data_IF_462263717998
#
_entry.id   IF_462263717998
#
_cell.length_a   1.000
_cell.length_b   1.000
_cell.length_c   1.000
_cell.angle_alpha   90.00
_cell.angle_beta   90.00
_cell.angle_gamma   90.00
#
_symmetry.space_group_name_H-M   'P 1'
#
loop_
_entity.id
_entity.type
_entity.pdbx_description
1 polymer ?
#
# COMPACT_ATOMS: atom_id res chain seq x y z
N UNK A 1 4.55 44.03 -8.37
CA UNK A 1 3.30 42.98 -8.53
C UNK A 1 2.89 42.30 -7.55
N UNK A 2 1.67 42.48 -7.32
CA UNK A 2 1.26 42.03 -5.98
C UNK A 2 1.59 40.29 -5.83
N UNK A 3 1.57 40.10 -4.43
CA UNK A 3 1.86 38.80 -4.17
C UNK A 3 0.56 38.29 -4.16
N UNK A 4 -0.60 37.54 -5.20
CA UNK A 4 -1.46 37.25 -5.31
C UNK A 4 -1.26 36.10 -3.73
N UNK A 5 -2.44 36.29 -2.63
CA UNK A 5 -3.12 35.91 -1.60
C UNK A 5 -3.99 34.70 -2.55
N UNK A 6 -3.13 33.15 -1.93
CA UNK A 6 -3.40 32.64 -2.44
C UNK A 6 -5.25 31.91 -1.89
N UNK A 7 -6.09 31.65 -2.44
CA UNK A 7 -7.66 31.70 -1.97
C UNK A 7 -7.22 30.52 -0.70
N UNK A 8 -7.33 31.13 0.54
CA UNK A 8 -7.86 30.36 2.03
C UNK A 8 -8.65 29.11 1.24
N UNK A 9 -8.35 27.93 1.67
CA UNK A 9 -8.90 26.99 1.47
C UNK A 9 -9.76 27.29 2.33
N UNK A 10 -11.40 26.85 2.16
CA UNK A 10 -12.37 26.81 3.19
C UNK A 10 -11.55 26.18 4.05
N UNK A 11 -12.35 26.34 5.76
CA UNK A 11 -11.67 25.54 6.94
C UNK A 11 -12.74 24.19 7.04
N UNK A 12 -13.65 24.49 6.48
CA UNK A 12 -14.76 23.44 6.22
C UNK A 12 -14.43 22.12 5.99
N UNK A 13 -14.24 22.40 4.76
CA UNK A 13 -13.05 21.52 3.47
C UNK A 13 -11.84 20.92 3.81
N UNK A 14 -11.30 21.57 5.15
CA UNK A 14 -10.08 21.05 5.63
C UNK A 14 -10.78 19.90 6.74
N UNK A 15 -11.32 20.35 6.96
CA UNK A 15 -11.80 19.32 8.58
C UNK A 15 -12.50 17.90 7.77
N UNK A 16 -13.24 18.34 6.99
CA UNK A 16 -13.85 17.38 5.82
C UNK A 16 -12.80 16.30 5.21
N UNK A 17 -11.83 16.87 4.40
CA UNK A 17 -10.83 16.25 4.24
C UNK A 17 -9.96 15.69 5.42
N UNK A 18 -9.51 16.18 6.06
CA UNK A 18 -8.70 15.58 7.49
C UNK A 18 -9.60 14.84 7.95
N UNK A 19 -11.13 14.33 8.26
CA UNK A 19 -11.82 13.58 8.85
C UNK A 19 -11.55 12.07 8.16
N UNK A 20 -11.81 12.44 6.62
CA UNK A 20 -11.87 11.33 5.27
C UNK A 20 -10.84 10.70 5.61
N UNK A 21 -9.24 11.33 5.50
CA UNK A 21 -8.07 10.48 5.60
C UNK A 21 -8.16 10.25 6.63
N UNK A 22 -8.05 10.90 8.15
CA UNK A 22 -8.13 10.31 9.08
C UNK A 22 -8.94 8.99 9.63
N UNK A 23 -9.89 9.01 8.65
CA UNK A 23 -11.31 7.52 8.89
C UNK A 23 -10.11 6.56 7.97
N UNK A 24 -9.61 6.87 7.15
CA UNK A 24 -8.34 5.98 5.80
C UNK A 24 -7.68 4.77 7.10
N UNK A 25 -7.02 6.30 7.40
CA UNK A 25 -6.01 5.51 8.15
C UNK A 25 -6.16 4.88 9.46
N UNK A 26 -7.39 4.96 10.11
CA UNK A 26 -8.07 3.70 11.00
C UNK A 26 -8.42 2.75 10.27
N UNK A 27 -8.88 2.75 9.09
CA UNK A 27 -9.24 1.70 8.31
C UNK A 27 -8.38 0.74 7.96
N UNK A 28 -7.04 1.52 7.63
CA UNK A 28 -5.43 0.56 7.16
C UNK A 28 -5.28 -0.81 8.50
N UNK A 29 -5.51 -0.68 9.75
CA UNK A 29 -5.29 -1.16 10.80
C UNK A 29 -6.51 -2.12 11.06
N UNK A 30 -7.39 -1.36 11.15
CA UNK A 30 -8.49 -2.17 11.89
C UNK A 30 -9.40 -3.23 11.10
N UNK A 31 -10.15 -2.57 9.91
CA UNK A 31 -11.23 -3.19 9.35
C UNK A 31 -10.92 -3.12 7.57
N UNK A 32 -11.55 -4.00 6.66
CA UNK A 32 -11.75 -3.89 5.42
C UNK A 32 -12.57 -3.05 4.67
N UNK A 33 -14.04 -2.84 5.51
CA UNK A 33 -14.98 -2.32 4.95
C UNK A 33 -14.94 -0.99 5.22
N UNK A 34 -14.32 -0.39 6.47
CA UNK A 34 -13.78 0.57 7.19
C UNK A 34 -12.97 1.72 6.06
N UNK A 35 -11.71 0.82 5.28
CA UNK A 35 -10.92 1.72 4.55
C UNK A 35 -11.93 1.68 2.93
N UNK A 36 -12.65 0.84 2.53
CA UNK A 36 -13.14 0.76 1.52
C UNK A 36 -14.30 1.76 1.08
N UNK A 37 -14.94 2.15 2.61
CA UNK A 37 -16.24 3.47 2.76
C UNK A 37 -15.01 4.58 3.16
N UNK A 38 -13.44 4.62 3.22
CA UNK A 38 -12.98 5.54 3.66
C UNK A 38 -12.81 6.22 1.93
N UNK A 39 -12.10 5.10 0.99
CA UNK A 39 -11.53 5.81 -0.16
C UNK A 39 -12.08 6.09 -1.37
N UNK A 40 -13.53 5.10 -1.09
CA UNK A 40 -14.87 5.97 -1.75
C UNK A 40 -15.12 7.18 -1.33
N UNK A 41 -15.19 7.61 -0.39
CA UNK A 41 -15.47 8.96 0.59
C UNK A 41 -14.26 9.81 -0.33
N UNK A 42 -13.09 9.62 0.26
CA UNK A 42 -12.03 10.48 -0.72
C UNK A 42 -12.11 10.61 -2.82
N UNK A 43 -12.73 9.42 -2.89
CA UNK A 43 -13.53 9.68 -4.28
C UNK A 43 -14.69 11.13 -4.60
N UNK A 44 -15.05 10.75 -3.98
CA UNK A 44 -16.42 11.47 -4.03
C UNK A 44 -15.88 13.23 -3.76
N UNK A 45 -14.99 13.40 -2.70
CA UNK A 45 -14.59 14.64 -2.17
C UNK A 45 -13.80 15.47 -3.35
N UNK A 46 -12.52 14.23 -4.16
CA UNK A 46 -11.90 14.38 -5.34
C UNK A 46 -12.88 15.21 -6.19
N UNK A 47 -13.88 14.01 -6.71
CA UNK A 47 -15.07 14.82 -7.60
C UNK A 47 -15.73 15.80 -7.33
N UNK A 48 -15.68 16.70 -6.40
CA UNK A 48 -16.68 17.84 -6.08
C UNK A 48 -15.49 18.94 -6.18
N UNK A 49 -13.96 18.41 -5.61
CA UNK A 49 -13.16 19.34 -5.85
C UNK A 49 -12.82 19.84 -7.11
N UNK A 50 -12.71 18.54 -7.89
CA UNK A 50 -12.87 18.36 -9.63
C UNK A 50 -13.65 19.49 -10.29
N UNK A 51 -15.26 18.99 -9.90
CA UNK A 51 -16.23 19.98 -10.39
C UNK A 51 -16.21 21.36 -10.05
N UNK A 52 -15.85 21.42 -9.00
CA UNK A 52 -15.73 23.24 -8.34
C UNK A 52 -14.39 23.83 -9.15
N UNK A 53 -14.02 23.00 -9.87
CA UNK A 53 -12.37 23.47 -10.23
C UNK A 53 -11.06 23.79 -9.41
N UNK A 54 -11.50 23.61 -8.12
CA UNK A 54 -11.15 23.69 -7.10
C UNK A 54 -9.26 23.04 -6.82
N UNK A 55 -9.56 21.80 -7.54
CA UNK A 55 -7.55 20.89 -7.88
C UNK A 55 -6.98 22.11 -8.55
N UNK A 56 -5.68 22.14 -8.48
CA UNK A 56 -4.10 22.68 -8.21
C UNK A 56 -3.30 21.63 -8.29
N UNK A 57 -3.67 20.86 -9.59
CA UNK A 57 -2.27 19.25 -9.22
C UNK A 57 -0.73 19.73 -10.06
N UNK A 58 -0.18 19.55 -9.67
CA UNK A 58 1.30 19.81 -10.22
C UNK A 58 1.25 19.05 -11.65
N UNK A 59 2.11 19.22 -12.86
CA UNK A 59 1.60 18.49 -13.98
C UNK A 59 1.83 16.79 -13.99
N UNK A 60 2.93 16.64 -13.28
CA UNK A 60 3.19 14.93 -13.18
C UNK A 60 2.59 14.37 -12.08
N UNK A 61 1.66 14.87 -11.15
CA UNK A 61 0.41 14.46 -10.20
C UNK A 61 -0.73 14.14 -11.37
N UNK A 62 -1.13 15.80 -12.39
CA UNK A 62 -1.91 14.91 -13.29
C UNK A 62 -1.85 14.06 -14.52
N UNK A 63 -0.51 14.10 -14.62
CA UNK A 63 -0.10 12.85 -15.49
C UNK A 63 -0.77 11.32 -14.71
N UNK A 64 -0.05 11.27 -13.66
CA UNK A 64 -0.54 9.86 -12.35
C UNK A 64 -2.02 9.89 -12.62
N UNK A 65 -2.89 11.04 -12.29
CA UNK A 65 -3.99 10.86 -12.00
C UNK A 65 -4.90 10.58 -13.21
N UNK A 66 -4.14 11.22 -14.34
CA UNK A 66 -5.03 11.08 -15.94
C UNK A 66 -4.87 9.25 -16.33
N UNK A 67 -3.51 8.76 -16.07
CA UNK A 67 -3.26 7.34 -16.06
C UNK A 67 -4.04 6.66 -15.40
N UNK A 68 -4.35 6.79 -14.02
CA UNK A 68 -5.38 6.49 -12.98
C UNK A 68 -6.72 6.04 -13.78
N UNK A 69 -7.26 7.40 -14.44
CA UNK A 69 -8.57 7.49 -14.67
C UNK A 69 -8.28 6.52 -15.93
N UNK A 70 -7.77 6.56 -16.88
CA UNK A 70 -7.73 5.80 -18.28
C UNK A 70 -7.30 4.31 -18.13
N UNK A 71 -6.63 3.42 -16.85
CA UNK A 71 -6.78 2.26 -16.39
C UNK A 71 -8.39 2.17 -16.22
N UNK A 72 -8.34 2.60 -15.02
CA UNK A 72 -10.48 2.54 -14.75
C UNK A 72 -11.25 2.67 -15.87
N UNK A 73 -11.05 3.70 -16.54
CA UNK A 73 -12.03 3.30 -18.11
C UNK A 73 -11.77 2.03 -18.47
N UNK A 74 -10.42 1.69 -18.68
CA UNK A 74 -10.21 0.50 -19.63
C UNK A 74 -10.98 -0.73 -18.94
N UNK A 75 -10.90 -0.49 -17.22
CA UNK A 75 -11.19 -1.63 -16.99
C UNK A 75 -13.18 -1.96 -16.76
N UNK A 76 -13.70 -0.74 -16.80
CA UNK A 76 -14.93 -0.99 -16.74
C UNK A 76 -14.95 -1.43 -18.20
N UNK A 77 -14.60 -1.00 -19.70
CA UNK A 77 -14.85 -1.32 -20.82
C UNK A 77 -14.48 -2.99 -21.05
N UNK A 78 -13.77 -3.10 -20.92
CA UNK A 78 -12.85 -4.68 -20.82
C UNK A 78 -13.54 -5.64 -20.96
N UNK A 79 -14.82 -5.71 -20.09
CA UNK A 79 -15.81 -6.94 -20.19
C UNK A 79 -16.23 -6.85 -20.95
N UNK A 80 -16.93 -5.36 -21.54
CA UNK A 80 -17.74 -5.45 -22.76
C UNK A 80 -17.37 -5.91 -24.25
N UNK A 81 -15.75 -5.85 -24.25
CA UNK A 81 -15.01 -6.11 -25.30
C UNK A 81 -14.84 -7.40 -25.51
N UNK A 82 -14.41 -7.70 -23.94
CA UNK A 82 -13.94 -9.69 -23.54
C UNK A 82 -15.61 -10.47 -24.54
N UNK A 83 -16.84 -10.05 -24.40
CA UNK A 83 -17.90 -10.46 -24.47
C UNK A 83 -18.07 -10.05 -26.13
N UNK A 84 -17.79 -9.19 -26.93
CA UNK A 84 -17.83 -9.06 -28.11
C UNK A 84 -17.09 -9.77 -28.49
N UNK A 85 -16.43 -10.25 -28.51
CA UNK A 85 -14.83 -10.51 -28.95
C UNK A 85 -14.58 -12.23 -28.68
N UNK A 86 -15.82 -13.20 -27.83
CA UNK A 86 -15.99 -14.16 -27.03
C UNK A 86 -14.83 -14.47 -26.21
N UNK A 87 -14.37 -13.62 -25.82
CA UNK A 87 -13.88 -14.46 -24.80
C UNK A 87 -13.82 -14.42 -23.52
N UNK A 88 -14.83 -13.77 -23.28
CA UNK A 88 -15.68 -13.97 -21.85
C UNK A 88 -17.45 -14.52 -22.51
N UNK A 89 -17.67 -14.89 -21.36
CA UNK A 89 -18.84 -15.91 -21.24
C UNK A 89 -20.02 -15.16 -20.85
N UNK A 90 -19.65 -14.35 -19.81
CA UNK A 90 -20.61 -13.78 -18.63
C UNK A 90 -20.15 -12.22 -18.41
N UNK A 91 -21.01 -11.62 -17.95
CA UNK A 91 -20.55 -9.94 -17.45
C UNK A 91 -19.97 -10.57 -16.04
N UNK A 92 -18.69 -9.63 -15.76
CA UNK A 92 -18.47 -10.04 -14.09
C UNK A 92 -18.97 -9.74 -12.97
N UNK A 93 -18.74 -10.63 -11.75
CA UNK A 93 -19.53 -10.19 -10.74
C UNK A 93 -19.77 -8.77 -9.94
N UNK A 94 -20.60 -8.34 -10.03
CA UNK A 94 -20.83 -7.03 -9.35
C UNK A 94 -19.60 -6.84 -8.13
N UNK A 95 -19.54 -7.77 -7.15
CA UNK A 95 -18.57 -7.97 -6.27
C UNK A 95 -17.12 -7.95 -6.81
N UNK A 96 -16.48 -7.62 -8.05
CA UNK A 96 -15.46 -7.38 -9.27
C UNK A 96 -14.96 -5.72 -8.88
N UNK A 97 -16.26 -5.23 -8.96
CA UNK A 97 -16.17 -3.51 -9.21
C UNK A 97 -15.23 -2.88 -8.31
N UNK A 98 -15.36 -3.55 -7.35
CA UNK A 98 -14.88 -2.52 -5.73
C UNK A 98 -13.59 -2.86 -5.99
N UNK A 99 -13.05 -3.74 -6.65
CA UNK A 99 -11.35 -3.65 -7.31
C UNK A 99 -10.78 -2.16 -7.70
N UNK A 100 -12.40 -1.92 -9.13
CA UNK A 100 -12.07 -0.76 -10.12
C UNK A 100 -11.65 0.89 -8.83
N UNK A 101 -12.25 1.26 -7.46
CA UNK A 101 -12.19 1.85 -6.83
C UNK A 101 -10.52 2.02 -6.23
N UNK A 102 -9.91 0.20 -6.02
CA UNK A 102 -8.16 0.43 -5.49
C UNK A 102 -7.43 0.89 -6.74
N UNK A 103 -7.95 1.24 -7.89
CA UNK A 103 -6.98 1.71 -9.21
C UNK A 103 -6.74 3.30 -9.28
N UNK A 104 -8.33 4.11 -8.93
CA UNK A 104 -8.22 5.43 -8.72
C UNK A 104 -8.05 6.01 -7.27
N UNK A 105 -7.98 5.12 -5.81
CA UNK A 105 -7.79 5.23 -4.74
C UNK A 105 -6.65 6.39 -4.62
N UNK A 106 -5.65 6.24 -5.02
CA UNK A 106 -4.33 6.57 -4.96
C UNK A 106 -4.15 8.26 -5.70
N UNK A 107 -4.76 8.65 -6.68
CA UNK A 107 -5.16 9.25 -7.80
C UNK A 107 -6.15 10.01 -6.45
N UNK A 108 -7.58 9.89 -5.96
CA UNK A 108 -8.40 10.46 -5.25
C UNK A 108 -7.37 11.23 -3.58
N UNK A 109 -6.93 9.97 -3.65
CA UNK A 109 -6.08 10.27 -2.45
C UNK A 109 -5.01 11.37 -2.74
N UNK A 110 -4.04 11.93 -4.02
CA UNK A 110 -3.40 12.90 -4.45
C UNK A 110 -4.34 14.38 -4.43
N UNK A 111 -5.45 13.68 -4.87
CA UNK A 111 -6.34 15.18 -4.90
C UNK A 111 -6.82 15.80 -3.92
N UNK A 112 -7.35 15.03 -3.05
CA UNK A 112 -7.48 15.37 -1.41
C UNK A 112 -6.83 16.37 -0.87
N UNK A 113 -5.51 15.32 -0.85
CA UNK A 113 -4.50 15.65 0.33
C UNK A 113 -3.74 16.97 -0.26
N UNK A 114 -4.13 18.12 -1.65
CA UNK A 114 -3.85 19.39 -2.06
C UNK A 114 -4.39 20.40 -1.16
N UNK A 115 -5.93 19.86 -0.29
CA UNK A 115 -6.33 20.59 0.15
C UNK A 115 -5.94 21.02 1.65
N UNK A 116 -4.83 19.94 2.27
CA UNK A 116 -4.18 19.67 3.28
C UNK A 116 -3.89 18.46 3.91
N UNK A 117 -2.85 17.79 4.51
CA UNK A 117 -2.65 16.70 4.84
C UNK A 117 -2.48 16.78 6.34
N UNK A 118 -3.42 16.15 7.59
CA UNK A 118 -2.70 16.11 8.92
C UNK A 118 -1.99 15.35 9.37
N UNK A 119 -0.84 15.70 8.89
CA UNK A 119 0.18 14.27 9.04
C UNK A 119 0.58 14.23 10.36
N UNK A 120 0.75 14.79 11.32
CA UNK A 120 0.64 14.18 12.51
C UNK A 120 -0.32 13.03 13.35
N UNK A 121 -1.31 13.80 12.59
CA UNK A 121 -2.72 12.88 13.22
C UNK A 121 -2.84 11.53 12.43
N UNK A 122 -2.34 11.21 11.05
CA UNK A 122 -2.32 10.36 10.17
C UNK A 122 -0.94 9.37 10.97
N UNK A 123 -0.16 10.26 10.86
CA UNK A 123 1.16 9.27 11.64
C UNK A 123 1.01 8.88 12.98
N UNK A 124 -0.24 9.33 13.69
CA UNK A 124 -0.33 8.73 15.27
C UNK A 124 -1.22 7.99 15.33
N UNK A 125 -2.18 7.84 14.48
CA UNK A 125 -2.69 6.89 13.91
C UNK A 125 -2.83 5.43 13.24
N UNK A 126 -1.59 5.39 12.63
CA UNK A 126 -1.09 4.32 11.52
C UNK A 126 -0.24 4.25 12.95
N UNK A 127 0.71 4.58 13.45
CA UNK A 127 2.10 4.16 14.36
C UNK A 127 1.00 3.26 15.64
N UNK A 128 0.05 4.13 15.74
CA UNK A 128 -0.36 3.52 17.59
C UNK A 128 -1.48 2.61 16.66
N UNK A 129 -1.89 2.14 15.82
CA UNK A 129 -2.78 1.21 15.47
C UNK A 129 -1.53 -0.36 15.01
N UNK A 130 -0.99 0.16 14.57
CA UNK A 130 0.38 -0.83 14.14
C UNK A 130 0.74 -1.06 15.38
N UNK A 131 0.81 -0.47 16.53
CA UNK A 131 1.75 -1.07 17.42
C UNK A 131 0.40 -2.06 18.25
N UNK A 132 -0.71 -1.74 18.23
CA UNK A 132 -1.50 -2.22 18.80
C UNK A 132 -2.03 -3.51 18.29
N UNK A 133 -1.89 -3.62 16.58
CA UNK A 133 -1.63 -4.70 15.68
C UNK A 133 -0.71 -5.23 15.93
N UNK A 134 0.72 -5.70 15.91
CA UNK A 134 1.66 -6.12 16.26
C UNK A 134 1.62 -6.17 17.44
N UNK A 135 1.57 -6.02 18.72
CA UNK A 135 0.77 -6.44 20.54
C UNK A 135 -0.74 -7.52 20.09
N UNK A 136 -1.19 -7.52 19.23
CA UNK A 136 -2.08 -8.47 19.53
C UNK A 136 -1.60 -9.69 18.41
N UNK A 137 -0.94 -9.37 17.46
CA UNK A 137 -0.12 -10.47 16.37
C UNK A 137 0.73 -11.53 17.41
N UNK A 138 1.70 -10.74 18.36
CA UNK A 138 2.51 -11.26 19.27
C UNK A 138 1.47 -12.37 19.98
N UNK A 139 0.78 -12.02 20.60
CA UNK A 139 0.03 -12.48 21.58
C UNK A 139 -0.70 -13.87 20.64
N UNK A 140 -1.51 -13.49 19.61
CA UNK A 140 -1.82 -14.66 18.53
C UNK A 140 -0.81 -15.90 18.02
N UNK A 141 0.70 -15.35 18.31
CA UNK A 141 1.51 -16.41 17.68
C UNK A 141 1.87 -17.39 19.22
N UNK A 142 1.43 -17.24 20.54
CA UNK A 142 1.62 -17.79 21.22
C UNK A 142 0.66 -18.95 21.80
N UNK A 143 -1.10 -18.02 21.80
CA UNK A 143 -2.09 -18.43 21.98
C UNK A 143 -3.00 -18.50 21.11
N UNK A 144 -3.73 -19.87 20.90
CA UNK A 144 -4.70 -19.86 20.22
C UNK A 144 -5.78 -19.46 20.95
N UNK A 145 -6.38 -18.58 20.28
CA UNK A 145 -7.57 -17.42 20.07
C UNK A 145 -8.55 -17.92 18.79
N UNK A 146 -9.40 -18.00 20.13
CA UNK A 146 -10.85 -18.76 19.53
C UNK A 146 -12.00 -17.78 19.79
N UNK A 147 -11.39 -16.54 20.15
CA UNK A 147 -12.47 -15.28 20.28
C UNK A 147 -12.95 -14.91 18.75
N UNK A 148 -14.53 -15.35 18.51
CA UNK A 148 -15.34 -14.33 17.30
C UNK A 148 -16.34 -13.30 17.54
N UNK A 149 -15.35 -12.41 17.31
CA UNK A 149 -16.56 -10.86 17.07
C UNK A 149 -17.63 -11.12 16.61
N UNK A 150 -18.76 -10.03 16.63
CA UNK A 150 -19.98 -10.03 16.05
C UNK A 150 -19.95 -10.10 14.11
N UNK A 151 -20.16 -11.17 13.65
CA UNK A 151 -20.09 -11.05 12.30
C UNK A 151 -20.18 -9.67 11.43
N UNK A 152 -21.08 -8.83 11.75
CA UNK A 152 -20.70 -7.30 11.80
C UNK A 152 -20.09 -6.57 11.41
N UNK A 153 -18.67 -6.43 12.20
CA UNK A 153 -17.59 -5.83 12.21
C UNK A 153 -16.63 -7.26 11.21
N UNK A 154 -16.75 -8.22 10.96
CA UNK A 154 -15.59 -9.18 10.12
C UNK A 154 -14.31 -8.97 10.24
N UNK A 155 -14.20 -8.86 11.70
CA UNK A 155 -12.87 -8.29 12.88
C UNK A 155 -12.33 -9.87 13.10
N UNK A 156 -11.47 -10.60 12.13
CA UNK A 156 -11.23 -12.32 12.34
C UNK A 156 -9.99 -11.75 13.26
N UNK A 157 -10.28 -11.52 14.88
CA UNK A 157 -9.65 -11.82 16.01
C UNK A 157 -10.04 -13.51 16.26
N UNK A 158 -10.84 -14.37 15.45
CA UNK A 158 -10.70 -15.89 15.91
C UNK A 158 -10.49 -16.70 15.24
N UNK A 159 -9.43 -16.02 13.99
CA UNK A 159 -9.02 -17.05 12.74
C UNK A 159 -7.52 -17.87 13.31
N UNK A 160 -8.03 -18.79 13.76
CA UNK A 160 -6.59 -19.95 13.49
C UNK A 160 -5.85 -19.95 12.92
N UNK A 161 -4.77 -19.36 12.36
CA UNK A 161 -3.86 -19.95 12.03
C UNK A 161 -2.91 -20.85 11.83
N UNK A 162 -2.56 -20.82 10.66
CA UNK A 162 -1.33 -22.53 10.90
C UNK A 162 -0.44 -22.21 12.04
N UNK A 163 -0.31 -23.47 12.41
CA UNK A 163 0.72 -23.57 13.58
C UNK A 163 1.94 -24.18 12.49
N UNK A 164 2.94 -23.61 12.43
CA UNK A 164 4.36 -23.74 12.39
C UNK A 164 5.60 -23.80 13.33
N UNK A 165 5.37 -24.25 14.40
CA UNK A 165 5.95 -24.42 15.51
C UNK A 165 5.74 -26.22 15.51
N UNK A 166 6.42 -26.70 16.55
CA UNK A 166 6.05 -28.43 17.13
C UNK A 166 4.36 -28.08 18.05
N UNK A 167 4.54 -29.95 18.11
CA UNK A 167 3.07 -29.64 19.17
C UNK A 167 3.46 -29.05 20.50
N UNK A 168 4.77 -29.55 20.94
CA UNK A 168 5.18 -28.85 22.57
C UNK A 168 5.51 -27.43 22.18
N UNK A 169 5.87 -27.21 21.28
CA UNK A 169 5.79 -25.52 21.38
C UNK A 169 5.42 -25.00 19.78
N UNK A 170 4.05 -24.74 20.05
CA UNK A 170 3.24 -24.37 19.05
C UNK A 170 3.54 -22.92 18.54
N UNK A 171 3.92 -22.56 17.36
CA UNK A 171 4.02 -20.90 16.80
C UNK A 171 2.58 -20.30 15.59
N UNK A 172 1.86 -20.01 16.14
CA UNK A 172 0.51 -19.51 15.22
C UNK A 172 1.08 -18.74 14.15
N UNK A 173 0.95 -18.56 13.05
CA UNK A 173 1.11 -17.39 12.38
C UNK A 173 0.05 -16.05 12.43
N UNK A 174 0.53 -15.10 12.91
CA UNK A 174 -0.19 -13.96 13.63
C UNK A 174 -0.72 -13.21 12.26
N UNK A 175 -2.18 -12.51 12.63
CA UNK A 175 -2.90 -12.36 11.79
C UNK A 175 -3.33 -10.86 11.85
N UNK A 176 -2.83 -10.05 13.10
CA UNK A 176 -3.87 -8.63 14.21
C UNK A 176 -4.85 -8.22 14.08
N UNK A 177 -5.25 -7.60 13.13
CA UNK A 177 -6.62 -7.19 13.17
C UNK A 177 -7.22 -7.83 11.86
N UNK A 178 -6.50 -8.46 11.09
CA UNK A 178 -6.66 -8.74 8.84
C UNK A 178 -7.30 -10.10 9.49
N UNK A 179 -8.20 -10.28 8.79
CA UNK A 179 -8.50 -11.47 8.00
C UNK A 179 -7.50 -12.92 7.77
N UNK A 180 -6.31 -12.52 7.53
CA UNK A 180 -5.56 -13.17 6.84
C UNK A 180 -3.89 -12.84 7.16
N UNK A 181 -3.19 -14.00 7.79
CA UNK A 181 -1.49 -13.48 7.72
C UNK A 181 -1.16 -12.57 6.73
N UNK A 182 -0.92 -12.72 5.59
CA UNK A 182 -0.99 -12.44 4.46
C UNK A 182 -1.22 -11.14 4.42
N UNK A 183 -2.43 -10.33 4.65
CA UNK A 183 -3.17 -9.13 4.74
C UNK A 183 -1.85 -8.06 5.84
N UNK A 184 -2.04 -9.21 6.81
CA UNK A 184 -1.72 -8.09 8.04
C UNK A 184 0.00 -8.19 7.21
N UNK A 185 1.12 -9.18 6.99
CA UNK A 185 2.47 -9.10 6.26
C UNK A 185 2.14 -8.00 5.30
N UNK A 186 1.69 -7.81 4.03
CA UNK A 186 1.62 -7.12 3.06
C UNK A 186 1.14 -5.59 3.73
N UNK A 187 -0.04 -5.34 4.87
CA UNK A 187 -0.46 -4.11 5.35
C UNK A 187 1.06 -3.64 6.06
N UNK A 188 1.44 -4.30 6.66
CA UNK A 188 2.85 -4.11 7.47
C UNK A 188 3.90 -3.25 6.37
N UNK A 189 4.31 -3.94 4.99
CA UNK A 189 5.04 -3.91 4.19
C UNK A 189 4.90 -2.13 3.51
N UNK A 190 3.19 -2.11 3.57
CA UNK A 190 2.95 -0.56 2.72
C UNK A 190 3.29 0.33 3.94
N UNK A 191 3.07 0.28 4.86
CA UNK A 191 3.65 1.10 6.69
C UNK A 191 4.71 0.99 6.63
N UNK A 192 5.66 0.13 6.44
CA UNK A 192 7.39 0.12 6.76
C UNK A 192 8.22 1.12 5.99
N UNK A 193 7.42 1.50 4.49
CA UNK A 193 8.23 2.58 3.87
C UNK A 193 8.10 4.49 4.76
N UNK A 194 6.95 4.54 4.88
CA UNK A 194 6.96 5.80 5.90
C UNK A 194 7.25 5.59 7.20
N UNK A 195 7.09 4.56 8.03
CA UNK A 195 8.09 4.61 9.25
C UNK A 195 9.63 4.80 9.07
N UNK A 196 10.15 3.77 8.08
CA UNK A 196 11.24 4.06 7.70
C UNK A 196 12.30 5.62 7.51
N UNK A 197 11.40 6.44 6.50
CA UNK A 197 11.75 7.83 5.82
C UNK A 197 11.81 8.59 7.11
N UNK A 198 10.85 8.09 8.47
CA UNK A 198 10.73 8.84 9.25
C UNK A 198 12.03 8.92 10.40
N UNK A 199 12.45 7.35 10.59
CA UNK A 199 13.77 7.05 11.13
C UNK A 199 14.85 7.39 10.31
N UNK A 200 14.82 7.80 9.35
CA UNK A 200 15.87 8.38 8.78
C UNK A 200 16.26 9.36 8.38
N UNK A 201 15.19 10.12 8.20
CA UNK A 201 14.91 11.85 8.19
C UNK A 201 15.26 12.47 8.99
N UNK A 202 16.51 13.69 9.37
CA UNK A 202 17.06 14.20 9.90
C UNK A 202 16.03 15.42 11.01
N UNK A 203 15.08 15.79 9.82
CA UNK A 203 14.19 16.44 10.65
C UNK A 203 12.92 16.51 11.76
N UNK A 204 13.14 15.16 11.78
CA UNK A 204 12.15 14.12 12.69
C UNK A 204 12.90 13.91 14.20
N UNK A 205 14.12 14.35 14.14
CA UNK A 205 15.10 13.62 15.00
C UNK A 205 14.47 13.07 16.67
N UNK A 206 13.71 14.15 17.34
CA UNK A 206 12.72 13.72 18.41
C UNK A 206 11.99 12.71 18.33
N UNK A 207 11.23 11.91 17.01
CA UNK A 207 10.76 11.02 16.81
C UNK A 207 11.13 9.95 16.53
N UNK A 208 12.60 9.76 16.34
CA UNK A 208 13.17 8.76 15.48
C UNK A 208 13.13 6.94 16.78
N UNK A 209 12.95 7.36 17.99
CA UNK A 209 12.80 6.44 18.74
C UNK A 209 11.30 5.97 18.84
N UNK A 210 10.14 6.76 18.55
CA UNK A 210 8.80 5.49 18.11
C UNK A 210 9.07 5.46 16.65
N UNK A 211 9.52 5.78 16.21
CA UNK A 211 9.85 5.83 14.46
C UNK A 211 10.08 3.92 14.67
N UNK A 212 11.75 3.93 15.00
CA UNK A 212 12.11 2.65 15.51
C UNK A 212 11.26 1.81 16.46
N UNK A 213 10.34 1.76 16.98
CA UNK A 213 9.67 1.16 17.49
C UNK A 213 8.49 0.50 16.47
N UNK A 214 7.66 1.34 16.03
CA UNK A 214 6.92 0.85 14.61
C UNK A 214 7.89 0.04 13.89
N UNK A 215 9.01 0.48 13.27
CA UNK A 215 9.77 -0.24 12.23
C UNK A 215 10.24 -1.79 12.98
N UNK A 216 10.15 -2.15 14.06
CA UNK A 216 10.24 -3.00 14.92
C UNK A 216 9.24 -3.64 15.03
N UNK A 217 8.16 -2.98 15.48
CA UNK A 217 6.84 -4.02 15.45
C UNK A 217 6.35 -4.63 14.10
N UNK A 218 6.29 -3.64 13.16
CA UNK A 218 6.01 -4.33 11.66
C UNK A 218 7.21 -5.52 11.28
N UNK A 219 8.26 -4.81 11.75
CA UNK A 219 9.58 -6.42 11.15
C UNK A 219 8.81 -7.65 12.19
N UNK A 220 8.56 -7.82 13.45
CA UNK A 220 8.03 -8.31 14.19
C UNK A 220 6.39 -9.12 13.57
N UNK A 221 5.85 -7.95 13.00
CA UNK A 221 4.41 -8.68 12.57
C UNK A 221 4.81 -9.71 11.32
N UNK A 222 5.50 -8.84 10.85
CA UNK A 222 5.96 -9.84 9.45
C UNK A 222 6.57 -11.10 9.53
N UNK A 223 7.53 -11.48 10.85
CA UNK A 223 8.02 -12.36 10.83
C UNK A 223 7.05 -13.63 11.61
N UNK A 224 6.25 -12.95 12.57
CA UNK A 224 5.45 -14.02 12.81
C UNK A 224 4.19 -14.23 11.77
N UNK A 225 4.34 -13.43 11.17
CA UNK A 225 2.80 -14.12 9.88
C UNK A 225 3.59 -15.00 9.36
N UNK A 226 4.74 -15.57 9.43
CA UNK A 226 5.42 -16.72 8.25
C UNK A 226 5.27 -16.06 6.92
N UNK A 227 5.22 -15.13 6.43
CA UNK A 227 5.16 -14.48 4.73
C UNK A 227 6.20 -14.38 4.26
N UNK A 228 6.36 -15.42 3.79
CA UNK A 228 8.10 -15.31 2.94
C UNK A 228 8.48 -14.35 2.05
N UNK A 229 7.35 -13.94 1.09
CA UNK A 229 7.17 -12.43 0.08
C UNK A 229 7.27 -11.50 1.31
N UNK A 230 6.60 -11.08 1.96
CA UNK A 230 6.64 -10.01 2.99
C UNK A 230 7.82 -10.10 3.19
N UNK A 231 8.97 -10.57 3.67
CA UNK A 231 9.69 -10.96 4.20
C UNK A 231 11.03 -10.44 3.61
N UNK A 232 11.13 -11.00 2.27
CA UNK A 232 11.68 -10.77 1.40
C UNK A 232 11.09 -9.08 0.92
N UNK A 233 9.89 -8.77 0.92
CA UNK A 233 9.72 -7.34 0.62
C UNK A 233 10.24 -6.52 1.48
N UNK A 234 10.56 -6.88 3.15
CA UNK A 234 10.75 -6.26 3.98
C UNK A 234 12.22 -6.17 3.52
N UNK A 235 13.41 -6.70 3.49
CA UNK A 235 14.42 -6.75 3.57
C UNK A 235 14.98 -5.81 1.87
N UNK A 236 13.94 -5.76 0.93
CA UNK A 236 14.21 -4.60 -0.14
C UNK A 236 14.28 -3.25 0.06
N UNK A 237 13.51 -3.33 0.92
CA UNK A 237 12.76 -2.08 1.27
C UNK A 237 13.99 -1.51 2.27
N UNK A 238 13.88 -2.34 3.46
CA UNK A 238 15.42 -1.62 4.23
C UNK A 238 16.24 -1.44 3.41
N UNK A 239 16.75 -2.34 2.76
CA UNK A 239 18.10 -2.53 1.72
C UNK A 239 17.84 -0.62 1.38
N UNK A 240 16.93 -0.74 0.25
CA UNK A 240 16.61 0.45 -0.50
C UNK A 240 16.73 1.81 0.13
N UNK A 241 15.93 1.75 2.04
CA UNK A 241 15.70 2.77 2.82
C UNK A 241 17.37 3.07 3.08
N UNK A 242 18.38 2.21 3.53
CA UNK A 242 19.70 2.32 4.02
C UNK A 242 20.38 3.08 3.19
N UNK A 243 20.03 3.01 1.60
CA UNK A 243 21.02 3.62 0.46
C UNK A 243 20.45 4.72 0.40
N UNK A 244 19.56 5.41 0.41
CA UNK A 244 18.72 6.25 0.16
C UNK A 244 18.67 7.45 1.07
N UNK A 245 18.59 6.86 2.81
CA UNK A 245 18.83 8.16 3.96
C UNK A 245 19.96 8.20 4.67
N UNK A 246 20.51 6.89 4.60
CA UNK A 246 22.19 6.93 5.63
C UNK A 246 23.41 7.03 4.97
N UNK A 247 24.12 7.51 5.46
CA UNK A 247 25.26 7.55 4.69
C UNK A 247 26.48 7.00 5.68
N UNK A 248 28.11 7.26 5.30
CA UNK A 248 29.22 6.76 6.22
C UNK A 248 28.68 5.51 6.91
N UNK A 249 29.20 5.65 8.25
CA UNK A 249 29.60 4.61 8.61
C UNK A 249 27.89 3.58 9.27
N UNK A 250 27.31 4.87 9.66
CA UNK A 250 26.12 4.47 9.97
C UNK A 250 25.36 3.72 8.76
N UNK A 251 25.42 4.23 7.55
CA UNK A 251 24.80 2.67 7.14
C UNK A 251 25.78 1.28 6.69
N UNK A 252 26.63 1.21 6.75
CA UNK A 252 27.34 0.10 7.33
C UNK A 252 26.80 -0.46 8.90
N UNK A 253 26.84 0.34 9.62
CA UNK A 253 25.87 -0.61 11.12
C UNK A 253 24.72 -0.94 10.73
N UNK A 254 23.62 0.12 10.12
CA UNK A 254 22.71 -0.63 9.45
C UNK A 254 22.65 -1.69 8.45
N UNK A 255 23.59 -2.36 7.96
CA UNK A 255 23.53 -2.86 6.87
C UNK A 255 24.47 -4.46 7.82
N UNK A 256 24.83 -3.84 8.37
CA UNK A 256 24.94 -5.35 10.04
C UNK A 256 24.29 -5.65 10.66
N UNK A 257 23.43 -4.74 11.12
CA UNK A 257 22.42 -4.74 12.18
C UNK A 257 21.19 -5.80 11.18
N UNK A 258 20.53 -5.34 9.80
CA UNK A 258 20.08 -5.70 8.85
C UNK A 258 20.96 -7.78 8.25
N UNK A 259 21.84 -7.46 8.59
CA UNK A 259 22.65 -9.19 8.19
C UNK A 259 22.07 -10.17 9.53
N UNK A 260 22.47 -9.47 10.35
CA UNK A 260 21.75 -10.04 11.79
C UNK A 260 20.39 -10.41 12.35
N UNK A 261 19.65 -9.48 11.92
CA UNK A 261 18.32 -9.68 11.63
C UNK A 261 17.77 -10.98 10.34
N UNK A 262 18.32 -11.34 9.47
CA UNK A 262 18.62 -11.89 8.50
C UNK A 262 19.04 -13.23 8.82
N UNK A 263 20.18 -13.47 9.95
CA UNK A 263 20.56 -14.59 10.49
C UNK A 263 19.87 -14.87 11.53
N UNK A 264 19.12 -14.46 12.13
CA UNK A 264 18.40 -14.43 13.28
C UNK A 264 16.96 -15.21 12.31
N UNK A 265 16.51 -15.24 11.15
CA UNK A 265 15.34 -15.45 10.41
C UNK A 265 16.16 -17.00 10.33
N UNK A 266 17.16 -16.85 9.68
CA UNK A 266 17.67 -18.57 8.98
C UNK A 266 18.16 -19.22 10.10
N UNK A 267 18.49 -18.86 11.26
CA UNK A 267 19.05 -19.93 12.48
C UNK A 267 17.28 -20.94 12.99
N UNK A 268 16.47 -19.84 13.07
CA UNK A 268 14.80 -19.91 13.34
C UNK A 268 14.69 -21.50 12.89
N UNK A 269 14.05 -22.17 14.11
CA UNK A 269 13.71 -23.99 13.19
C UNK A 269 12.36 -23.09 12.77
N UNK A 270 10.97 -22.54 12.83
CA UNK A 270 9.82 -22.83 12.57
C UNK A 270 10.37 -22.11 11.25
N UNK A 271 11.02 -20.90 11.02
CA UNK A 271 11.67 -20.28 9.89
C UNK A 271 12.10 -21.38 8.82
N UNK A 272 13.22 -22.50 9.55
CA UNK A 272 13.90 -23.24 8.27
C UNK A 272 13.30 -24.53 7.73
N UNK A 273 12.01 -24.59 8.88
CA UNK A 273 11.01 -25.94 8.18
C UNK A 273 9.78 -25.32 7.21
N UNK A 274 9.94 -23.69 6.95
CA UNK A 274 8.80 -23.03 6.69
C UNK A 274 9.57 -22.98 5.21
N UNK A 275 10.82 -22.63 5.43
CA UNK A 275 11.78 -22.64 3.78
C UNK A 275 11.94 -23.91 3.14
N UNK A 276 12.09 -25.28 4.08
CA UNK A 276 12.50 -26.29 3.62
C UNK A 276 10.85 -26.80 2.71
N UNK A 277 9.93 -26.54 3.13
CA UNK A 277 8.32 -27.43 2.54
C UNK A 277 8.71 -25.60 1.19
N UNK A 278 9.26 -25.00 1.37
CA UNK A 278 9.25 -24.21 -0.28
C UNK A 278 10.21 -24.80 -1.44
N UNK A 279 11.23 -25.34 -0.60
CA UNK A 279 12.28 -25.98 -1.53
C UNK A 279 11.83 -27.36 -2.39
N UNK A 280 11.35 -28.30 -1.63
CA UNK A 280 10.38 -29.13 -2.01
C UNK A 280 9.08 -28.87 -3.26
N UNK A 281 8.82 -27.96 -3.00
CA UNK A 281 7.55 -26.89 -4.14
C UNK A 281 8.24 -26.22 -5.38
N UNK A 282 9.06 -26.43 -5.23
CA UNK A 282 9.90 -25.07 -6.56
C UNK A 282 9.14 -25.36 -7.95
N UNK A 283 9.28 -26.92 -8.28
CA UNK A 283 9.18 -27.90 -9.40
C UNK A 283 7.06 -28.79 -9.35
N UNK A 284 6.65 -27.79 -9.29
CA UNK A 284 5.38 -28.27 -9.69
C UNK A 284 4.53 -27.26 -8.67
N UNK A 285 5.10 -26.48 -7.61
CA UNK A 285 3.80 -25.73 -6.36
C UNK A 285 3.06 -25.44 -7.13
N UNK A 286 2.24 -24.75 -5.92
CA UNK A 286 -0.13 -24.27 -6.73
C UNK A 286 0.41 -23.16 -7.21
N UNK A 287 1.63 -22.24 -7.38
CA UNK A 287 1.47 -20.96 -7.90
C UNK A 287 2.23 -21.14 -9.01
N UNK A 288 3.10 -22.10 -9.38
CA UNK A 288 3.68 -21.48 -10.56
C UNK A 288 2.16 -22.23 -11.31
N UNK A 289 1.37 -23.55 -11.15
CA UNK A 289 0.43 -24.04 -11.69
C UNK A 289 -0.84 -23.04 -11.60
N UNK A 290 -0.48 -21.88 -11.08
CA UNK A 290 -1.74 -20.85 -11.27
C UNK A 290 -1.07 -20.13 -12.10
N UNK A 291 0.03 -19.65 -12.19
CA UNK A 291 0.61 -19.15 -12.97
C UNK A 291 0.83 -19.49 -14.28
N UNK A 292 1.21 -20.96 -14.95
CA UNK A 292 0.82 -21.40 -15.99
C UNK A 292 -0.50 -21.14 -16.71
N UNK A 293 -2.06 -21.35 -15.82
CA UNK A 293 -2.94 -21.12 -16.12
C UNK A 293 -3.36 -19.47 -16.62
N UNK A 294 -2.77 -18.43 -16.01
CA UNK A 294 -2.64 -17.16 -16.18
C UNK A 294 -1.74 -16.89 -17.79
N UNK A 295 -0.80 -17.23 -17.33
CA UNK A 295 -0.03 -17.49 -19.34
C UNK A 295 -0.97 -17.88 -19.98
N UNK A 296 -1.49 -19.15 -20.09
CA UNK A 296 -2.27 -19.43 -20.82
C UNK A 296 -3.55 -18.58 -21.70
N UNK A 297 -4.20 -18.06 -20.54
CA UNK A 297 -5.36 -17.03 -20.86
C UNK A 297 -4.89 -15.59 -21.18
N UNK A 298 -3.84 -15.47 -21.28
CA UNK A 298 -2.83 -14.52 -21.93
C UNK A 298 -2.74 -14.82 -23.97
N UNK A 299 -2.21 -16.20 -23.89
CA UNK A 299 -2.04 -16.63 -25.02
C UNK A 299 -3.06 -16.59 -25.87
N UNK A 300 -4.06 -17.02 -25.36
CA UNK A 300 -5.65 -16.86 -25.82
C UNK A 300 -6.28 -15.72 -26.32
N UNK A 301 -6.08 -14.44 -25.25
CA UNK A 301 -6.39 -13.38 -25.33
C UNK A 301 -5.87 -12.16 -25.07
N UNK A 302 -4.47 -12.20 -26.04
CA UNK A 302 -2.99 -11.32 -25.50
C UNK A 302 -3.61 -9.79 -25.86
N UNK A 303 -4.84 -8.96 -26.33
CA UNK A 303 -5.08 -7.66 -26.68
C UNK A 303 -5.83 -7.31 -25.76
N UNK A 304 -7.07 -8.13 -25.72
CA UNK A 304 -8.46 -7.44 -25.06
C UNK A 304 -8.82 -8.05 -23.41
N UNK A 305 -7.66 -9.09 -23.25
CA UNK A 305 -7.83 -10.10 -22.07
C UNK A 305 -9.22 -10.81 -22.24
N UNK A 306 -9.56 -11.67 -20.80
CA UNK A 306 -10.96 -12.01 -20.64
C UNK A 306 -12.27 -10.83 -20.00
N UNK A 307 -11.40 -10.10 -19.83
CA UNK A 307 -12.17 -8.66 -19.33
C UNK A 307 -12.28 -8.58 -17.83
N UNK A 308 -11.77 -7.09 -17.17
CA UNK A 308 -11.55 -7.23 -16.02
C UNK A 308 -12.68 -7.87 -15.12
N UNK A 309 -12.50 -8.85 -13.74
CA UNK A 309 -13.30 -9.52 -13.05
C UNK A 309 -13.61 -11.13 -13.56
N UNK A 310 -12.81 -11.30 -14.59
CA UNK A 310 -13.26 -13.06 -15.46
C UNK A 310 -12.12 -13.57 -15.24
N UNK A 311 -10.98 -13.28 -14.52
CA UNK A 311 -10.14 -14.03 -14.41
C UNK A 311 -10.17 -15.32 -13.72
N UNK A 312 -11.06 -15.59 -12.54
CA UNK A 312 -11.02 -16.50 -11.90
C UNK A 312 -12.00 -17.45 -12.99
N UNK A 313 -13.12 -17.21 -13.57
CA UNK A 313 -14.55 -18.14 -14.12
C UNK A 313 -13.19 -18.37 -15.76
N UNK A 314 -12.68 -17.87 -16.18
CA UNK A 314 -11.80 -18.13 -17.81
C UNK A 314 -10.59 -19.12 -17.09
N UNK A 315 -10.15 -18.80 -15.67
CA UNK A 315 -8.90 -19.46 -15.36
C UNK A 315 -9.42 -21.06 -15.41
N UNK A 316 -10.72 -21.01 -14.09
CA UNK A 316 -11.21 -22.79 -14.54
C UNK A 316 -11.40 -23.22 -15.32
N UNK A 317 -12.15 -23.11 -16.48
CA UNK A 317 -12.63 -23.25 -17.68
C UNK A 317 -11.28 -24.08 -18.16
N UNK A 318 -10.35 -22.99 -18.03
CA UNK A 318 -8.75 -23.33 -18.80
C UNK A 318 -7.93 -24.21 -17.74
N UNK A 319 -8.24 -24.35 -16.59
CA UNK A 319 -8.22 -25.65 -15.40
C UNK A 319 -8.62 -26.88 -16.24
N UNK A 320 -9.68 -26.83 -16.39
CA UNK A 320 -10.36 -28.19 -16.35
C UNK A 320 -10.06 -28.99 -17.86
N UNK A 321 -10.03 -28.08 -18.84
CA UNK A 321 -9.40 -28.10 -20.43
C UNK A 321 -7.72 -28.66 -20.14
N UNK A 322 -7.13 -28.39 -19.26
CA UNK A 322 -5.80 -28.41 -18.92
C UNK A 322 -5.06 -29.59 -17.46
N UNK A 323 -6.20 -30.33 -17.02
CA UNK A 323 -6.31 -31.30 -16.12
C UNK A 323 -6.04 -30.68 -14.87
N UNK A 324 -5.41 -29.53 -14.54
CA UNK A 324 -5.01 -28.45 -13.83
C UNK A 324 -6.50 -28.66 -12.52
N UNK A 325 -5.91 -28.57 -11.03
CA UNK A 325 -6.87 -28.08 -10.39
C UNK A 325 -7.44 -27.27 -10.09
N UNK A 326 -8.78 -27.14 -9.92
CA UNK A 326 -9.33 -25.91 -10.13
C UNK A 326 -9.42 -24.73 -8.92
N UNK A 327 -9.17 -25.01 -7.46
CA UNK A 327 -8.71 -24.83 -6.48
C UNK A 327 -7.78 -23.62 -6.86
N UNK A 328 -6.64 -23.86 -8.29
CA UNK A 328 -5.29 -23.12 -8.32
C UNK A 328 -5.89 -22.08 -8.83
N UNK A 329 -7.07 -22.39 -9.62
CA UNK A 329 -7.26 -20.82 -10.88
C UNK A 329 -8.28 -19.64 -10.19
N UNK A 330 -7.86 -19.42 -9.06
CA UNK A 330 -8.41 -17.76 -8.48
C UNK A 330 -8.20 -16.62 -8.82
N UNK A 331 -6.49 -16.59 -9.21
CA UNK A 331 -5.98 -15.29 -9.76
C UNK A 331 -3.81 -15.94 -10.08
N UNK A 332 -3.39 -15.21 -10.94
CA UNK A 332 -2.12 -15.95 -11.29
C UNK A 332 -1.33 -15.48 -10.30
N UNK A 333 -1.08 -15.17 -9.33
CA UNK A 333 -0.57 -15.08 -7.88
C UNK A 333 0.62 -14.27 -8.30
N UNK A 334 0.14 -13.32 -9.58
CA UNK A 334 0.92 -12.52 -9.74
C UNK A 334 0.27 -11.01 -10.31
N UNK A 335 0.50 -9.61 -9.77
CA UNK A 335 -0.42 -8.37 -10.22
C UNK A 335 -0.16 -8.05 -11.52
N UNK A 336 1.06 -8.15 -12.48
CA UNK A 336 1.39 -7.80 -14.04
C UNK A 336 0.43 -8.85 -14.68
N UNK A 337 0.63 -10.33 -14.34
CA UNK A 337 0.28 -11.39 -14.87
C UNK A 337 -0.96 -11.34 -14.78
N UNK A 338 -2.16 -11.33 -13.99
CA UNK A 338 -3.89 -11.65 -13.83
C UNK A 338 -3.78 -9.96 -14.47
N UNK A 339 -3.27 -8.71 -13.99
CA UNK A 339 -4.00 -7.80 -15.27
C UNK A 339 -3.59 -7.72 -16.37
N UNK A 340 -3.10 -8.10 -17.17
CA UNK A 340 -2.50 -8.89 -18.43
C UNK A 340 -4.11 -9.52 -19.03
N UNK A 341 -3.47 -10.65 -18.06
CA UNK A 341 -5.17 -12.01 -18.75
C UNK A 341 -6.33 -11.63 -18.54
N UNK A 342 -6.39 -10.27 -17.32
CA UNK A 342 -7.96 -10.05 -17.60
C UNK A 342 -8.19 -8.97 -18.77
N UNK A 343 -7.37 -7.86 -18.70
CA UNK A 343 -7.49 -6.69 -18.98
C UNK A 343 -6.64 -6.69 -20.67
N UNK A 344 -5.70 -7.62 -21.22
CA UNK A 344 -4.88 -7.91 -22.17
C UNK A 344 -4.05 -6.48 -21.76
N UNK A 345 -3.02 -6.61 -23.26
CA UNK A 345 -1.78 -5.64 -23.18
C UNK A 345 -2.59 -4.15 -23.16
N UNK A 346 -3.78 -3.73 -23.40
CA UNK A 346 -4.27 -2.28 -23.63
C UNK A 346 -3.86 -2.23 -22.21
N UNK A 347 -4.59 -2.73 -20.89
CA UNK A 347 -4.62 -2.56 -19.66
C UNK A 347 -3.45 -2.68 -18.62
N UNK A 348 -2.48 -3.93 -19.31
CA UNK A 348 -0.92 -4.17 -18.82
C UNK A 348 0.00 -2.51 -19.51
N UNK A 349 -0.36 -1.89 -20.40
CA UNK A 349 0.73 -0.91 -20.58
C UNK A 349 -0.38 0.51 -19.67
N UNK A 350 -1.61 0.50 -19.84
CA UNK A 350 -2.02 1.09 -18.71
C UNK A 350 -2.00 1.51 -17.72
N UNK A 351 -1.60 0.42 -16.57
CA UNK A 351 -1.21 -0.42 -15.75
C UNK A 351 0.31 0.59 -15.14
N UNK A 352 1.13 -0.46 -16.30
CA UNK A 352 2.36 0.23 -16.53
C UNK A 352 2.75 1.67 -16.43
N UNK A 353 2.24 2.64 -17.02
CA UNK A 353 2.17 3.74 -17.42
C UNK A 353 1.88 4.49 -16.01
N UNK A 354 1.05 4.09 -15.14
CA UNK A 354 0.47 4.70 -14.15
C UNK A 354 1.43 4.40 -12.96
N UNK A 355 1.84 3.17 -13.09
CA UNK A 355 3.43 2.88 -11.49
C UNK A 355 4.55 3.59 -12.54
N UNK A 356 4.63 3.85 -13.62
CA UNK A 356 6.32 4.88 -14.13
C UNK A 356 5.87 6.46 -13.72
N UNK A 357 4.44 6.22 -13.68
CA UNK A 357 4.27 7.89 -14.12
C UNK A 357 4.34 8.32 -12.51
N UNK A 358 3.67 7.41 -11.01
CA UNK A 358 3.81 7.64 -9.59
C UNK A 358 4.98 7.45 -9.67
N UNK A 359 5.99 6.42 -9.69
CA UNK A 359 7.37 6.19 -9.34
C UNK A 359 7.98 7.53 -9.47
N UNK A 360 7.91 8.39 -11.24
CA UNK A 360 8.78 9.62 -11.19
C UNK A 360 8.11 10.49 -10.85
N UNK A 361 6.78 10.84 -10.38
CA UNK A 361 6.77 12.00 -9.31
C UNK A 361 7.23 11.51 -8.22
N UNK A 362 6.91 10.42 -7.12
CA UNK A 362 7.80 10.44 -6.24
C UNK A 362 9.44 10.25 -6.08
N UNK A 363 9.77 10.14 -7.40
CA UNK A 363 11.28 9.79 -7.41
C UNK A 363 12.16 11.47 -7.28
N UNK A 364 11.07 12.50 -7.99
CA UNK A 364 11.41 13.72 -8.13
C UNK A 364 11.32 14.37 -7.20
N UNK A 365 10.32 13.96 -5.94
CA UNK A 365 9.84 14.76 -4.68
C UNK A 365 10.47 14.44 -3.63
N UNK A 366 11.11 13.10 -3.77
CA UNK A 366 12.20 12.29 -2.81
C UNK A 366 13.68 13.07 -2.98
N UNK A 367 13.73 13.58 -4.31
CA UNK A 367 14.92 14.50 -4.71
C UNK A 367 14.80 16.08 -3.90
N UNK A 368 14.17 16.59 -3.99
CA UNK A 368 13.40 18.05 -3.48
C UNK A 368 13.45 17.87 -2.30
N UNK A 369 13.40 16.57 -1.30
CA UNK A 369 13.61 16.73 0.18
C UNK A 369 12.47 15.93 0.77
N UNK A 370 11.24 15.85 -0.61
CA UNK A 370 10.24 15.41 0.72
C UNK A 370 10.01 14.07 1.66
N UNK A 371 10.07 14.24 2.60
CA UNK A 371 10.02 12.88 3.90
C UNK A 371 8.68 12.19 3.66
N UNK A 372 7.15 12.46 2.75
CA UNK A 372 6.50 11.72 2.43
C UNK A 372 6.55 10.94 1.29
N UNK A 373 7.03 11.46 0.17
CA UNK A 373 7.68 10.91 -1.25
C UNK A 373 8.69 10.01 -0.82
N UNK A 374 9.41 10.18 -0.06
CA UNK A 374 9.92 8.97 0.61
C UNK A 374 9.92 7.69 0.98
N UNK A 375 8.91 7.64 1.96
CA UNK A 375 8.05 7.31 2.50
C UNK A 375 7.48 6.40 1.64
N UNK A 376 6.55 6.71 0.62
CA UNK A 376 5.48 6.71 -0.42
C UNK A 376 6.31 5.47 -1.51
N UNK A 377 7.79 6.22 -1.76
CA UNK A 377 8.58 5.42 -2.55
C UNK A 377 8.94 4.15 -2.27
N UNK A 378 9.51 4.07 -1.19
CA UNK A 378 10.00 2.84 -0.09
C UNK A 378 8.26 2.29 -0.06
N UNK A 379 7.80 2.36 0.07
CA UNK A 379 6.31 1.71 0.05
C UNK A 379 5.99 1.12 -1.22
N UNK A 380 5.96 1.94 -2.25
CA UNK A 380 5.96 1.61 -3.41
C UNK A 380 6.97 0.07 -4.19
N UNK A 381 8.28 0.76 -3.90
CA UNK A 381 8.90 -0.81 -3.85
C UNK A 381 8.66 -1.97 -3.45
N UNK A 382 8.12 -1.92 -1.98
CA UNK A 382 7.82 -2.84 -1.44
C UNK A 382 6.41 -4.02 -2.20
N UNK A 383 5.49 -2.75 -2.71
CA UNK A 383 4.39 -2.91 -3.44
C UNK A 383 4.93 -4.14 -4.62
N UNK A 384 5.87 -3.73 -5.45
CA UNK A 384 6.82 -4.26 -6.65
C UNK A 384 6.91 -5.63 -6.45
N UNK A 385 7.76 -5.94 -5.37
CA UNK A 385 8.35 -7.29 -4.79
C UNK A 385 7.16 -7.88 -4.59
N UNK A 386 5.85 -7.46 -3.70
CA UNK A 386 5.32 -8.14 -3.47
C UNK A 386 4.24 -8.88 -4.60
N UNK A 387 3.99 -7.62 -5.55
CA UNK A 387 3.14 -8.14 -7.01
C UNK A 387 3.66 -8.76 -7.82
N UNK A 388 4.99 -9.62 -7.70
CA UNK A 388 5.55 -10.47 -8.65
C UNK A 388 5.17 -11.54 -8.24
N UNK A 389 4.31 -11.92 -7.02
CA UNK A 389 4.28 -13.19 -6.03
C UNK A 389 2.83 -13.04 -5.72
N UNK A 390 2.05 -12.04 -6.06
CA UNK A 390 0.80 -12.08 -4.97
C UNK A 390 -0.14 -11.11 -5.50
N UNK A 391 -1.31 -11.67 -5.56
CA UNK A 391 -2.18 -10.99 -6.56
C UNK A 391 -3.02 -9.66 -5.34
N UNK A 392 -2.30 -8.89 -4.98
CA UNK A 392 -2.46 -7.34 -3.84
C UNK A 392 -4.39 -6.89 -4.24
N UNK A 393 -4.39 -6.92 -5.52
CA UNK A 393 -6.10 -6.48 -5.77
C UNK A 393 -6.91 -6.76 -5.14
N UNK A 394 -6.91 -8.02 -5.05
CA UNK A 394 -7.70 -9.14 -4.34
C UNK A 394 -8.30 -8.91 -3.01
N UNK A 395 -7.05 -8.08 -1.80
CA UNK A 395 -6.88 -8.31 -0.70
C UNK A 395 -7.04 -6.11 -0.90
N UNK A 396 -8.32 -5.68 -1.05
CA UNK A 396 -8.48 -4.01 -1.15
C UNK A 396 -8.09 -3.49 -0.22
N UNK A 397 -8.07 -4.25 1.48
CA UNK A 397 -7.04 -3.16 2.36
C UNK A 397 -6.19 -2.85 2.06
N UNK A 398 -5.12 -3.97 2.04
CA UNK A 398 -3.82 -3.94 1.41
C UNK A 398 -3.38 -3.39 0.34
N UNK A 399 -4.55 -3.13 -0.84
CA UNK A 399 -4.17 -2.46 -1.84
C UNK A 399 -4.59 -0.67 -1.41
N UNK A 400 -5.53 -0.55 -1.18
CA UNK A 400 -6.05 0.69 -0.53
C UNK A 400 -5.34 1.44 0.42
N UNK A 401 -4.35 0.66 1.33
CA UNK A 401 -3.42 1.17 2.32
C UNK A 401 -2.01 1.56 1.40
N UNK A 402 -1.19 0.82 0.41
CA UNK A 402 -0.68 1.39 -0.67
C UNK A 402 -0.89 2.62 -1.80
N UNK A 403 -2.26 2.81 -1.69
CA UNK A 403 -2.88 4.12 -2.24
C UNK A 403 -3.09 5.21 -1.61
N UNK A 404 -3.13 5.04 -0.54
CA UNK A 404 -3.29 5.87 0.39
C UNK A 404 -1.78 6.81 0.20
N UNK A 405 -0.93 5.81 0.80
CA UNK A 405 0.73 6.32 1.13
C UNK A 405 1.01 7.14 0.02
N UNK A 406 0.59 6.45 -1.04
CA UNK A 406 1.58 6.67 -2.43
C UNK A 406 0.85 7.98 -2.89
N UNK A 407 -0.96 8.61 -2.73
CA UNK A 407 -1.39 9.38 -3.01
C UNK A 407 -1.01 10.09 -1.97
N UNK A 408 -0.68 9.89 -0.71
CA UNK A 408 -0.11 11.27 0.48
C UNK A 408 1.22 11.63 -0.16
N UNK A 409 2.19 10.54 -0.56
CA UNK A 409 3.18 11.17 -1.04
C UNK A 409 3.37 11.78 -2.43
N UNK A 410 2.39 12.21 -2.76
CA UNK A 410 2.23 13.25 -4.02
C UNK A 410 1.97 14.90 -3.58
N UNK A 411 1.27 14.53 -2.37
CA UNK A 411 1.33 16.22 -1.92
C UNK A 411 2.65 16.68 -1.48
N UNK A 412 2.28 18.03 -2.18
CA UNK A 412 3.21 19.04 -1.65
C UNK A 412 3.52 19.09 0.15
N UNK A 413 4.67 18.84 0.32
CA UNK A 413 4.96 19.16 1.62
C UNK A 413 4.38 20.25 2.05
N UNK A 414 3.59 20.80 2.88
CA UNK A 414 3.17 22.14 3.47
C UNK A 414 4.50 21.97 4.45
N UNK A 415 4.94 23.40 4.83
CA UNK A 415 6.18 23.81 5.41
C UNK A 415 6.20 23.34 6.76
N UNK A 416 4.99 22.53 7.47
CA UNK A 416 4.63 22.55 8.77
C UNK A 416 5.76 21.50 9.24
N UNK A 417 6.14 20.10 8.31
CA UNK A 417 7.04 19.67 8.63
C UNK A 417 8.61 20.20 8.78
N UNK A 418 8.79 20.95 8.10
CA UNK A 418 10.31 22.35 8.31
C UNK A 418 10.54 22.85 9.45
N UNK A 419 9.48 23.03 11.01
CA UNK A 419 9.59 23.22 11.76
C UNK A 419 10.17 24.60 11.26
N UNK A 420 9.74 25.50 10.21
CA UNK A 420 9.25 26.95 10.02
C UNK A 420 8.60 27.87 11.31
N UNK A 421 8.71 28.10 12.14
CA UNK A 421 8.03 28.88 13.12
C UNK A 421 7.74 29.95 12.56
N UNK A 422 6.69 30.50 12.25
CA UNK A 422 6.29 31.78 11.69
C UNK A 422 7.38 32.87 11.65
N UNK A 423 8.11 33.45 10.55
CA UNK A 423 8.90 34.18 10.84
C UNK A 423 8.65 35.54 11.87
N UNK A 424 9.02 35.77 12.56
CA UNK A 424 8.56 36.53 13.36
C UNK A 424 8.27 38.17 13.02
N UNK A 425 6.94 38.51 12.49
CA UNK A 425 7.18 39.84 11.90
C UNK A 425 7.78 40.86 11.96
N UNK A 426 8.56 41.65 11.36
CA UNK A 426 9.45 42.00 11.23
C UNK A 426 8.82 43.40 12.83
N UNK A 427 9.29 43.60 13.88
CA UNK A 427 8.58 44.48 14.91
C UNK A 427 8.56 45.79 13.77
N UNK A 428 7.45 46.50 13.86
CA UNK A 428 7.19 47.70 12.85
C UNK A 428 8.46 48.69 13.70
N UNK A 429 9.51 49.26 12.84
CA UNK A 429 10.92 50.13 13.43
C UNK A 429 10.59 51.40 14.29
N UNK A 430 10.71 51.28 15.67
CA UNK A 430 10.94 52.25 16.21
C UNK A 430 11.06 53.37 15.92
N UNK A 431 9.45 54.30 15.65
CA UNK A 431 10.04 55.73 15.24
C UNK A 431 11.00 56.30 16.69
N UNK A 432 11.98 56.39 16.16
CA UNK A 432 12.89 57.06 17.15
C UNK A 432 12.87 58.82 17.25
N UNK A 433 12.78 59.20 18.45
CA UNK A 433 12.23 60.42 19.19
C UNK A 433 12.58 61.28 18.25
N UNK A 434 12.02 62.49 17.24
CA UNK A 434 11.96 63.80 16.62
C UNK A 434 12.61 64.75 17.36
N UNK A 435 14.08 64.80 17.04
CA UNK A 435 14.83 65.98 17.62
C UNK A 435 13.85 67.14 17.86
N UNK A 436 13.89 68.07 19.13
CA UNK A 436 13.42 69.24 19.52
C UNK A 436 14.56 70.35 19.12
N UNK A 437 14.49 71.17 18.11
CA UNK A 437 15.04 72.32 18.28
C UNK A 437 14.14 73.47 18.54
#
# INVERSE_FOLDING_TARGET
MDSTSQPLVDPRLRRVVAGVLAFWAVGLVLAEVVVQVAAGAAVLVAIILAARRSLRLAPDVRAYVAASLALCAWQLASPAVALLTGAAQRWPRSSRYGQVLDTVAGAAAACIGTVGVPWLLLAGVVAGGWLVATGLGMLQNRVRWSWEPPAFFKLNLSRLHENFGTEESPRYASGGFFFHRLRFAHGAIAALGPALAVLGGSELARRRGLAGLVVLGMLLSIYNAFARAALGAALIVSVVALLLLVQGRARKAGLVVLGVLVLVVVVSPAWRARMAKAVGNIYGGERQLAMSVGWELVREHPLAGVGFGNHKPAAMATAERTGINDFLATDAHNVWLTVWAETGLVGLLLFACMHVLLARALIRRHREGSLAATGALLSWVGFQVLALVHYLPFHSNVHLSFALIWGLGLCEGSGVLRGETPAASPLPASVGPAARS
#
